data_IF_212735093068
#
_entry.id   IF_212735093068
#
_cell.length_a   1.000
_cell.length_b   1.000
_cell.length_c   1.000
_cell.angle_alpha   90.00
_cell.angle_beta   90.00
_cell.angle_gamma   90.00
#
_symmetry.space_group_name_H-M   'P 1'
#
loop_
_entity.id
_entity.type
_entity.pdbx_description
1 polymer ?
#
# COMPACT_ATOMS: atom_id res chain seq x y z
N UNK A 1 39.76 -22.09 34.04
CA UNK A 1 39.27 -22.90 35.34
C UNK A 1 37.79 -23.25 34.91
N UNK A 2 36.97 -24.40 34.69
CA UNK A 2 36.37 -24.88 34.74
C UNK A 2 35.13 -24.66 33.99
N UNK A 3 35.49 -25.33 32.83
CA UNK A 3 34.71 -26.43 31.89
C UNK A 3 33.15 -26.87 32.40
N UNK A 4 31.72 -26.76 31.79
CA UNK A 4 30.99 -28.01 32.07
C UNK A 4 30.28 -27.94 30.87
N UNK A 5 30.53 -29.44 30.08
CA UNK A 5 30.12 -29.64 29.07
C UNK A 5 28.63 -30.68 30.02
N UNK A 6 27.20 -30.08 29.14
CA UNK A 6 26.43 -31.47 29.42
C UNK A 6 25.92 -31.90 28.00
N UNK A 7 25.87 -32.90 28.37
CA UNK A 7 25.47 -33.64 26.85
C UNK A 7 24.05 -33.76 26.13
N UNK A 8 24.02 -34.73 25.18
CA UNK A 8 22.65 -35.29 24.16
C UNK A 8 21.80 -35.76 24.84
N UNK A 9 20.41 -35.70 24.94
CA UNK A 9 19.32 -37.10 24.62
C UNK A 9 18.50 -37.24 23.06
N UNK A 10 19.00 -38.47 22.43
CA UNK A 10 18.25 -38.27 21.56
C UNK A 10 16.72 -38.92 21.79
N UNK A 11 15.67 -39.01 21.27
CA UNK A 11 14.57 -39.70 21.49
C UNK A 11 14.19 -40.23 20.67
N UNK A 12 14.60 -41.55 19.81
CA UNK A 12 13.44 -42.05 18.40
C UNK A 12 12.08 -42.50 18.93
N UNK A 13 11.13 -42.21 18.30
CA UNK A 13 10.04 -42.94 18.76
C UNK A 13 9.80 -43.70 17.15
N UNK A 14 9.47 -44.85 16.97
CA UNK A 14 9.12 -45.97 16.14
C UNK A 14 7.69 -46.04 16.42
N UNK A 15 6.38 -45.75 15.18
CA UNK A 15 5.47 -46.67 15.39
C UNK A 15 5.25 -47.54 14.47
N UNK A 16 4.58 -48.73 14.66
CA UNK A 16 4.91 -49.94 13.88
C UNK A 16 2.96 -49.67 12.98
N UNK A 17 3.06 -50.24 11.59
CA UNK A 17 2.31 -50.55 10.88
C UNK A 17 1.25 -51.47 11.45
N UNK A 18 -0.31 -51.32 11.48
CA UNK A 18 -1.53 -53.05 11.70
C UNK A 18 -1.93 -53.11 10.76
N UNK A 19 -1.75 -54.00 9.67
CA UNK A 19 -2.44 -54.31 8.55
C UNK A 19 -3.48 -55.25 8.81
N UNK A 20 -4.98 -55.09 8.59
CA UNK A 20 -5.87 -55.79 8.57
C UNK A 20 -7.06 -55.85 7.14
N UNK A 21 -7.13 -57.11 7.16
CA UNK A 21 -7.45 -57.19 5.30
C UNK A 21 -9.30 -57.30 5.26
N UNK A 22 -9.38 -56.94 4.20
CA UNK A 22 -10.72 -57.71 3.38
C UNK A 22 -12.28 -57.66 4.27
N UNK A 23 -12.88 -56.78 3.67
CA UNK A 23 -14.99 -57.21 3.59
C UNK A 23 -14.89 -56.80 2.34
N UNK A 24 -15.54 -57.82 1.52
CA UNK A 24 -16.30 -56.86 0.45
C UNK A 24 -17.58 -57.31 1.00
N UNK A 25 -18.73 -56.07 0.41
CA UNK A 25 -20.19 -56.34 0.24
C UNK A 25 -20.24 -55.18 -0.47
N UNK A 26 -20.53 -55.43 -1.87
CA UNK A 26 -21.59 -54.59 -3.07
C UNK A 26 -22.72 -54.33 -2.40
N UNK A 27 -22.86 -52.69 -2.45
CA UNK A 27 -24.59 -51.50 -2.81
C UNK A 27 -23.84 -50.74 -3.62
N UNK A 28 -25.09 -51.23 -4.43
CA UNK A 28 -25.08 -50.14 -5.44
C UNK A 28 -25.88 -48.61 -5.21
N UNK A 29 -25.01 -48.18 -5.75
CA UNK A 29 -25.74 -46.71 -6.50
C UNK A 29 -26.12 -45.77 -5.16
N UNK A 30 -25.63 -45.06 -5.12
CA UNK A 30 -25.95 -43.18 -4.73
C UNK A 30 -24.84 -42.19 -5.49
N UNK A 31 -24.85 -41.93 -6.48
CA UNK A 31 -24.22 -40.69 -7.20
C UNK A 31 -24.78 -39.73 -6.42
N UNK A 32 -24.19 -38.85 -5.27
CA UNK A 32 -24.99 -37.39 -5.04
C UNK A 32 -23.33 -37.15 -5.38
N UNK A 33 -24.47 -36.10 -6.67
CA UNK A 33 -23.56 -34.72 -7.14
C UNK A 33 -23.84 -33.47 -6.41
N UNK A 34 -22.13 -33.97 -6.24
CA UNK A 34 -22.04 -32.59 -5.06
C UNK A 34 -22.20 -31.39 -5.90
N UNK A 35 -23.07 -30.80 -5.67
CA UNK A 35 -23.11 -29.38 -6.45
C UNK A 35 -22.33 -28.45 -5.89
N UNK A 36 -21.38 -28.59 -6.91
CA UNK A 36 -20.67 -27.14 -6.79
C UNK A 36 -20.56 -25.99 -6.38
N UNK A 37 -21.23 -25.90 -5.72
CA UNK A 37 -21.81 -24.20 -4.91
C UNK A 37 -20.98 -23.46 -5.53
N UNK A 38 -20.85 -22.89 -6.75
CA UNK A 38 -20.24 -21.58 -7.75
C UNK A 38 -20.07 -20.26 -6.27
N UNK A 39 -19.37 -19.72 -6.20
CA UNK A 39 -19.21 -18.45 -5.18
C UNK A 39 -20.44 -18.12 -5.63
N UNK A 40 -21.11 -17.64 -4.73
CA UNK A 40 -21.89 -16.46 -4.85
C UNK A 40 -22.04 -15.29 -5.43
N UNK A 41 -22.31 -15.32 -6.91
CA UNK A 41 -21.81 -13.54 -7.59
C UNK A 41 -22.07 -12.60 -6.76
N UNK A 42 -20.50 -11.87 -6.26
CA UNK A 42 -21.37 -10.27 -5.41
C UNK A 42 -21.86 -9.65 -5.71
N UNK A 43 -22.79 -9.30 -5.54
CA UNK A 43 -23.85 -8.33 -6.22
C UNK A 43 -23.61 -6.75 -5.68
N UNK A 44 -23.29 -6.37 -6.21
CA UNK A 44 -22.82 -4.88 -5.91
C UNK A 44 -24.10 -4.11 -5.00
N UNK A 45 -23.95 -3.45 -4.39
CA UNK A 45 -25.62 -2.69 -3.76
C UNK A 45 -25.99 -1.70 -4.61
N UNK A 46 -26.90 -1.81 -5.01
CA UNK A 46 -27.81 -0.51 -5.32
C UNK A 46 -27.21 0.63 -5.08
N UNK A 47 -27.16 1.32 -6.37
CA UNK A 47 -26.49 2.73 -6.79
C UNK A 47 -24.71 3.04 -6.69
N UNK A 48 -24.15 1.65 -6.59
CA UNK A 48 -22.79 1.44 -6.24
C UNK A 48 -22.13 1.36 -7.86
N UNK A 49 -22.46 0.62 -8.68
CA UNK A 49 -22.21 1.41 -10.14
C UNK A 49 -22.12 2.71 -10.66
N UNK A 50 -22.90 3.84 -9.98
CA UNK A 50 -22.85 4.79 -9.87
C UNK A 50 -21.55 5.37 -9.38
N UNK A 51 -20.70 5.00 -8.40
CA UNK A 51 -19.37 4.93 -8.04
C UNK A 51 -18.15 5.19 -9.05
N UNK A 52 -18.57 4.62 -10.41
CA UNK A 52 -17.30 4.08 -11.59
C UNK A 52 -17.29 5.36 -12.25
N UNK A 53 -15.94 5.85 -12.67
CA UNK A 53 -15.49 6.82 -13.25
C UNK A 53 -13.88 7.37 -12.58
N UNK A 54 -13.44 8.17 -12.64
CA UNK A 54 -12.04 8.85 -12.46
C UNK A 54 -12.64 9.82 -10.89
N UNK A 55 -11.50 9.22 -9.96
CA UNK A 55 -11.71 10.43 -9.08
C UNK A 55 -10.24 10.89 -8.61
N UNK A 56 -10.15 12.21 -8.65
CA UNK A 56 -8.78 12.79 -7.74
C UNK A 56 -8.27 12.45 -6.59
N UNK A 57 -7.68 11.62 -6.33
CA UNK A 57 -7.03 11.51 -4.69
C UNK A 57 -6.55 12.12 -4.30
N UNK A 58 -6.79 12.64 -2.37
CA UNK A 58 -5.62 13.49 -1.56
C UNK A 58 -5.55 12.36 -0.51
N UNK A 59 -4.57 11.94 -0.16
CA UNK A 59 -4.16 11.02 1.18
C UNK A 59 -3.49 11.68 1.67
N UNK A 60 -2.98 11.40 3.30
CA UNK A 60 -2.29 11.71 4.04
C UNK A 60 -1.87 10.72 4.73
N UNK A 61 -0.45 10.34 4.71
CA UNK A 61 -0.14 9.34 6.02
C UNK A 61 1.12 10.10 7.06
N UNK A 62 0.34 10.13 8.58
CA UNK A 62 1.13 10.07 9.56
C UNK A 62 1.98 9.45 10.43
N UNK A 63 3.42 9.78 10.63
CA UNK A 63 4.51 8.53 11.02
C UNK A 63 4.88 9.20 12.01
N UNK A 64 5.11 8.44 13.23
CA UNK A 64 6.28 8.68 14.36
C UNK A 64 7.47 8.13 14.22
N UNK A 65 8.58 8.66 14.21
CA UNK A 65 9.46 7.85 14.49
C UNK A 65 10.24 8.43 15.67
N UNK A 66 11.09 7.83 16.69
CA UNK A 66 11.52 8.57 18.01
C UNK A 66 12.68 9.50 17.38
N UNK A 67 12.99 10.23 16.42
CA UNK A 67 13.86 10.84 16.18
C UNK A 67 12.85 12.33 15.38
N UNK A 68 12.11 11.41 14.76
CA UNK A 68 11.13 12.99 13.68
C UNK A 68 9.65 12.56 13.58
N UNK A 69 8.94 13.35 13.31
CA UNK A 69 7.62 12.71 12.91
C UNK A 69 7.72 13.48 11.66
N UNK A 70 6.88 12.34 10.61
CA UNK A 70 6.92 13.00 9.17
C UNK A 70 5.63 12.01 9.00
N UNK A 71 5.30 13.33 7.60
CA UNK A 71 3.87 13.33 7.04
C UNK A 71 4.41 13.24 5.93
N UNK A 72 3.45 12.09 4.89
CA UNK A 72 3.26 11.74 3.49
C UNK A 72 2.07 12.35 3.16
N UNK A 73 2.17 13.20 1.97
CA UNK A 73 0.72 13.63 1.27
C UNK A 73 0.99 13.62 -0.19
N UNK A 74 -0.20 12.63 -0.55
CA UNK A 74 -0.02 12.40 -1.96
C UNK A 74 -1.43 12.46 -2.78
N UNK A 75 -1.01 12.67 -4.19
CA UNK A 75 -2.38 12.97 -4.75
C UNK A 75 -1.96 12.36 -6.06
N UNK A 76 -3.38 12.05 -6.92
CA UNK A 76 -3.26 11.21 -7.80
C UNK A 76 -4.88 10.83 -8.63
N UNK A 77 -5.21 9.81 -8.75
CA UNK A 77 -6.14 9.59 -9.13
C UNK A 77 -6.46 7.89 -8.93
N UNK A 78 -8.07 7.54 -8.33
CA UNK A 78 -8.53 6.45 -8.61
C UNK A 78 -9.53 5.90 -9.48
N UNK A 79 -8.98 5.24 -10.51
CA UNK A 79 -10.19 4.87 -11.53
C UNK A 79 -10.92 3.76 -11.05
N UNK A 80 -12.04 3.46 -10.90
CA UNK A 80 -13.29 2.56 -10.35
C UNK A 80 -14.23 2.34 -11.42
N UNK A 81 -13.81 1.00 -11.76
CA UNK A 81 -14.53 0.14 -13.22
C UNK A 81 -15.39 -1.06 -12.82
N UNK A 82 -16.51 -1.04 -12.96
CA UNK A 82 -17.45 -2.54 -12.67
C UNK A 82 -17.15 -2.96 -13.81
N UNK A 83 -16.57 -4.26 -13.91
CA UNK A 83 -16.48 -5.50 -14.27
C UNK A 83 -16.58 -7.05 -13.67
N UNK A 84 -18.32 -7.63 -13.99
CA UNK A 84 -18.36 -8.59 -13.97
C UNK A 84 -19.22 -8.80 -12.45
N UNK A 85 -20.05 -7.50 -12.08
CA UNK A 85 -20.54 -7.46 -11.16
C UNK A 85 -19.69 -6.83 -10.00
N UNK A 86 -18.66 -6.57 -10.08
CA UNK A 86 -17.40 -6.19 -8.66
C UNK A 86 -17.17 -4.75 -9.53
N UNK A 87 -17.12 -4.29 -8.57
CA UNK A 87 -16.22 -2.31 -8.53
C UNK A 87 -14.21 -2.65 -8.31
N UNK A 88 -13.78 -2.31 -9.31
CA UNK A 88 -12.32 -2.56 -9.13
C UNK A 88 -11.57 -1.31 -9.14
N UNK A 89 -10.53 -0.47 -8.20
CA UNK A 89 -9.78 -0.06 -8.08
C UNK A 89 -8.87 0.34 -9.10
N UNK A 90 -8.36 1.02 -9.82
CA UNK A 90 -6.95 1.45 -10.15
C UNK A 90 -5.92 2.40 -9.55
N UNK A 91 -5.42 2.55 -8.83
CA UNK A 91 -4.54 3.69 -8.13
C UNK A 91 -3.62 4.24 -8.90
N UNK A 92 -3.78 5.18 -9.59
CA UNK A 92 -2.28 5.33 -9.73
C UNK A 92 -1.98 7.13 -8.63
N UNK A 93 -0.65 7.68 -8.64
CA UNK A 93 -0.04 8.78 -8.19
C UNK A 93 0.64 10.06 -9.01
N UNK A 94 0.42 11.13 -8.94
CA UNK A 94 1.06 12.26 -9.81
C UNK A 94 2.04 13.03 -9.15
N UNK A 95 1.81 12.80 -7.64
CA UNK A 95 2.96 13.91 -6.51
C UNK A 95 3.12 13.48 -5.30
N UNK A 96 3.88 13.39 -4.54
CA UNK A 96 4.23 13.48 -2.84
C UNK A 96 4.79 14.60 -2.59
N UNK A 97 4.28 15.17 -1.48
CA UNK A 97 4.72 15.69 -0.71
C UNK A 97 5.06 15.53 0.20
N UNK A 98 6.28 15.69 1.11
CA UNK A 98 6.81 15.50 2.38
C UNK A 98 7.27 16.53 3.51
N UNK A 99 6.49 16.61 4.53
CA UNK A 99 6.70 17.29 5.88
C UNK A 99 7.28 16.14 6.69
N UNK A 100 7.99 17.47 7.76
CA UNK A 100 8.42 16.96 9.03
C UNK A 100 8.29 18.02 10.16
N UNK A 101 8.54 17.71 11.39
CA UNK A 101 8.38 18.50 12.14
C UNK A 101 9.95 18.86 12.71
N UNK A 102 10.97 18.64 12.34
CA UNK A 102 12.62 18.87 12.03
C UNK A 102 12.79 20.58 11.23
N UNK A 103 11.49 20.77 10.13
CA UNK A 103 11.65 21.94 9.32
C UNK A 103 12.44 21.36 8.04
N UNK A 104 12.77 20.07 7.90
CA UNK A 104 13.79 19.90 6.58
C UNK A 104 12.77 19.60 5.63
N UNK A 105 13.19 20.10 4.45
CA UNK A 105 12.61 20.24 3.11
C UNK A 105 12.86 18.77 2.36
N UNK A 106 12.24 18.17 1.84
CA UNK A 106 11.73 16.42 1.81
C UNK A 106 11.18 16.61 0.06
N UNK A 107 12.42 16.71 -0.73
CA UNK A 107 11.41 16.86 -2.34
C UNK A 107 11.48 15.27 -3.09
N UNK A 108 10.67 14.53 -2.90
CA UNK A 108 10.40 13.51 -4.49
C UNK A 108 9.82 13.97 -5.69
N UNK A 109 11.29 13.50 -6.64
CA UNK A 109 10.43 14.02 -8.07
C UNK A 109 9.38 13.33 -8.31
N UNK A 110 8.41 13.81 -9.27
CA UNK A 110 7.27 13.02 -9.70
C UNK A 110 7.67 12.17 -10.24
N UNK A 111 8.38 11.97 -11.21
CA UNK A 111 8.72 10.43 -11.75
C UNK A 111 9.29 9.54 -10.89
N UNK A 112 9.27 9.96 -9.48
CA UNK A 112 9.47 8.89 -8.62
C UNK A 112 8.09 8.04 -8.53
N UNK A 113 7.06 8.53 -8.08
CA UNK A 113 5.32 8.60 -7.59
C UNK A 113 4.97 7.71 -9.21
N UNK A 114 5.17 8.65 -10.44
CA UNK A 114 4.58 8.17 -11.45
C UNK A 114 5.27 6.91 -11.69
N UNK A 115 6.03 6.46 -11.33
CA UNK A 115 6.98 5.18 -11.35
C UNK A 115 6.34 4.23 -10.95
N UNK A 116 5.42 4.73 -9.81
CA UNK A 116 4.46 3.02 -9.08
C UNK A 116 3.23 2.95 -9.90
N UNK A 117 4.15 1.06 -10.40
CA UNK A 117 3.04 0.71 -11.36
C UNK A 117 1.84 0.40 -10.61
N UNK A 118 0.53 1.04 -11.54
CA UNK A 118 -0.92 0.65 -11.02
C UNK A 118 -1.18 -0.55 -11.08
N UNK A 119 -2.45 -1.21 -9.57
CA UNK A 119 -2.58 -2.52 -9.72
C UNK A 119 -3.70 -2.49 -9.47
N UNK A 120 -4.42 -3.47 -10.72
CA UNK A 120 -6.38 -3.07 -10.45
C UNK A 120 -6.36 -3.97 -9.13
N UNK A 121 -7.58 -3.83 -8.29
CA UNK A 121 -7.51 -4.38 -7.16
C UNK A 121 -9.31 -4.10 -7.03
N UNK A 122 -9.83 -5.75 -6.83
CA UNK A 122 -11.50 -5.58 -6.63
C UNK A 122 -11.76 -4.38 -4.91
N UNK A 123 -12.29 -3.89 -5.23
CA UNK A 123 -12.89 -2.97 -3.52
C UNK A 123 -14.01 -4.19 -3.45
N UNK A 124 -14.30 -3.99 -2.00
CA UNK A 124 -15.67 -4.04 -1.11
C UNK A 124 -16.33 -2.75 -1.07
N UNK A 125 -17.51 -3.01 -1.65
CA UNK A 125 -18.85 -1.77 -1.41
C UNK A 125 -19.93 -2.26 -0.50
N UNK A 126 -19.96 -1.82 0.77
CA UNK A 126 -21.05 -1.86 1.37
C UNK A 126 -22.17 -0.76 1.32
N UNK A 127 -23.56 -0.73 1.92
CA UNK A 127 -23.98 0.36 2.35
C UNK A 127 -24.14 0.36 4.10
N UNK A 128 -23.95 1.74 4.57
CA UNK A 128 -24.06 2.27 5.35
C UNK A 128 -25.36 2.44 6.06
N UNK A 129 -25.71 2.50 7.07
CA UNK A 129 -26.68 2.55 7.70
C UNK A 129 -27.51 3.58 7.29
N UNK A 130 -26.93 4.96 6.73
CA UNK A 130 -27.86 6.03 6.24
C UNK A 130 -28.07 6.09 4.75
N UNK A 131 -27.79 5.01 4.27
CA UNK A 131 -27.87 5.02 2.92
C UNK A 131 -26.55 5.42 1.99
N UNK A 132 -25.69 5.19 2.76
CA UNK A 132 -24.44 5.89 1.81
C UNK A 132 -23.44 5.01 1.57
N UNK A 133 -22.99 4.72 0.51
CA UNK A 133 -21.80 3.82 -0.10
C UNK A 133 -20.67 3.91 0.64
N UNK A 134 -20.25 3.43 1.34
CA UNK A 134 -18.65 3.04 1.52
C UNK A 134 -18.06 2.39 0.93
N UNK A 135 -16.87 2.27 0.29
CA UNK A 135 -15.96 1.61 -0.46
C UNK A 135 -14.34 1.41 0.92
N UNK A 136 -14.28 0.07 0.32
CA UNK A 136 -12.99 -0.65 0.96
C UNK A 136 -12.09 -1.04 0.26
N UNK A 137 -10.94 -0.38 -0.03
CA UNK A 137 -9.39 -0.87 -0.92
C UNK A 137 -8.53 -1.75 -0.07
N UNK A 138 -8.70 -3.38 -0.02
CA UNK A 138 -7.53 -4.23 0.74
C UNK A 138 -6.55 -4.01 0.50
N UNK A 139 -5.59 -4.43 1.11
CA UNK A 139 -4.14 -3.78 1.34
C UNK A 139 -3.42 -4.29 -0.17
N UNK A 140 -2.49 -3.22 -0.57
CA UNK A 140 -2.30 -3.84 -2.14
C UNK A 140 -1.03 -3.20 -2.32
N UNK A 141 0.24 -4.26 -2.06
CA UNK A 141 1.53 -4.49 -2.09
C UNK A 141 1.93 -3.39 -4.32
N UNK A 142 2.54 -2.71 -4.47
CA UNK A 142 3.42 -2.01 -5.27
C UNK A 142 4.43 -1.56 -4.80
N UNK A 143 5.86 -2.24 -5.48
CA UNK A 143 6.84 -1.66 -5.55
C UNK A 143 7.44 -0.80 -6.08
N UNK A 144 8.42 -0.06 -5.67
CA UNK A 144 8.88 1.18 -6.24
C UNK A 144 10.89 1.13 -5.89
N UNK A 145 11.61 0.76 -6.85
CA UNK A 145 12.96 1.72 -7.05
C UNK A 145 13.48 -0.29 -6.45
N UNK A 146 12.66 -1.51 -6.67
CA UNK A 146 12.90 -2.76 -6.66
C UNK A 146 11.57 -3.06 -7.84
N UNK A 147 12.35 -4.55 -8.08
CA UNK A 147 11.47 -5.19 -9.15
C UNK A 147 10.98 -6.52 -8.06
N UNK A 148 10.16 -6.63 -8.13
CA UNK A 148 9.56 -7.83 -7.55
C UNK A 148 8.60 -8.82 -7.90
N UNK A 149 8.83 -9.83 -8.21
CA UNK A 149 7.93 -10.73 -9.28
C UNK A 149 6.76 -11.15 -8.67
N UNK A 150 6.59 -11.06 -6.75
CA UNK A 150 5.49 -11.24 -6.37
C UNK A 150 5.46 -10.36 -4.83
N UNK A 151 4.91 -9.11 -5.40
CA UNK A 151 4.73 -8.24 -4.46
C UNK A 151 4.02 -8.45 -3.32
N UNK A 152 3.04 -9.02 -3.54
CA UNK A 152 2.12 -9.71 -2.12
C UNK A 152 2.93 -10.17 -1.00
N UNK A 153 4.15 -11.23 -1.29
CA UNK A 153 4.37 -12.14 -0.88
C UNK A 153 6.21 -12.06 -0.92
N UNK A 154 6.24 -11.39 -1.25
CA UNK A 154 8.32 -10.79 -1.65
C UNK A 154 8.14 -9.71 -0.48
N UNK A 155 8.85 -9.91 0.34
CA UNK A 155 9.29 -8.95 0.94
C UNK A 155 10.88 -8.25 0.95
N UNK A 156 10.49 -6.44 0.64
CA UNK A 156 12.10 -6.06 0.99
C UNK A 156 13.27 -7.03 1.06
N UNK A 157 13.99 -6.65 0.34
CA UNK A 157 15.57 -7.29 0.81
C UNK A 157 16.05 -6.12 2.19
N UNK A 158 17.02 -6.72 2.78
CA UNK A 158 17.78 -5.97 4.18
C UNK A 158 19.29 -5.80 3.53
N UNK A 159 19.28 -6.55 2.07
CA UNK A 159 21.04 -5.67 1.21
C UNK A 159 20.82 -4.85 0.37
N UNK A 160 21.15 -3.59 0.59
CA UNK A 160 21.25 -2.24 -0.12
C UNK A 160 21.96 -3.07 -1.65
N UNK A 161 22.38 -3.82 -2.15
CA UNK A 161 22.82 -4.55 -3.04
C UNK A 161 22.47 -4.90 -4.15
N UNK A 162 20.96 -5.77 -3.34
CA UNK A 162 20.37 -6.86 -3.56
C UNK A 162 19.92 -6.06 -5.31
N UNK A 163 20.61 -7.04 -6.31
CA UNK A 163 20.11 -7.20 -7.43
C UNK A 163 18.96 -6.90 -8.38
N UNK A 164 17.84 -6.64 -7.61
CA UNK A 164 16.08 -6.56 -7.92
C UNK A 164 16.39 -4.59 -7.82
N UNK A 165 17.12 -4.19 -6.92
CA UNK A 165 16.89 -3.02 -7.15
C UNK A 165 17.17 -2.13 -8.38
N UNK A 166 16.53 -1.39 -8.38
CA UNK A 166 16.48 -0.58 -9.80
C UNK A 166 16.17 0.82 -9.87
N UNK A 167 16.85 1.12 -10.56
CA UNK A 167 16.82 3.13 -10.77
C UNK A 167 14.84 3.67 -11.70
N UNK A 168 14.03 3.47 -11.16
CA UNK A 168 12.57 3.60 -11.84
C UNK A 168 12.57 5.30 -11.60
N UNK A 169 12.98 6.18 -11.38
CA UNK A 169 12.93 7.68 -11.53
C UNK A 169 13.49 7.88 -12.91
N UNK A 170 14.86 7.37 -12.68
CA UNK A 170 15.57 7.24 -14.37
C UNK A 170 16.89 8.84 -13.98
N UNK A 171 17.03 8.90 -12.83
CA UNK A 171 17.92 9.80 -12.42
C UNK A 171 19.38 9.35 -12.06
N UNK A 172 20.10 7.61 -11.98
CA UNK A 172 21.19 7.20 -12.46
C UNK A 172 21.55 6.49 -11.38
N UNK A 173 21.03 7.13 -10.30
CA UNK A 173 21.39 6.32 -8.64
C UNK A 173 20.11 5.27 -8.41
N UNK A 174 20.53 4.00 -7.91
CA UNK A 174 19.79 2.96 -7.31
C UNK A 174 18.36 3.52 -6.55
N UNK A 175 17.11 2.62 -7.22
CA UNK A 175 16.44 2.86 -6.24
C UNK A 175 15.47 4.09 -6.55
N UNK A 176 14.73 4.67 -5.78
CA UNK A 176 14.18 6.04 -6.22
C UNK A 176 15.01 7.57 -4.99
N UNK A 177 15.44 8.85 -5.89
CA UNK A 177 15.70 9.28 -5.34
C UNK A 177 14.62 10.48 -4.02
N UNK A 178 14.73 10.85 -3.13
CA UNK A 178 14.42 11.97 -2.21
C UNK A 178 15.73 12.63 -2.03
N UNK A 179 15.60 14.17 -2.47
CA UNK A 179 16.47 15.51 -2.03
C UNK A 179 15.90 15.63 -0.56
N UNK A 180 17.22 16.09 0.35
CA UNK A 180 16.71 16.84 1.36
C UNK A 180 17.93 17.80 1.47
N UNK A 181 16.85 18.63 1.81
CA UNK A 181 17.38 20.27 2.35
C UNK A 181 17.26 20.25 3.49
N UNK A 182 18.38 20.60 4.33
CA UNK A 182 18.40 21.02 5.76
C UNK A 182 18.59 22.17 6.21
N UNK A 183 18.67 22.87 7.25
CA UNK A 183 19.26 24.62 7.57
C UNK A 183 20.17 24.81 7.53
N UNK A 184 21.06 25.89 7.06
CA UNK A 184 22.34 26.47 6.74
C UNK A 184 23.39 25.64 6.18
N UNK A 185 22.25 25.38 4.98
CA UNK A 185 22.90 24.71 3.34
C UNK A 185 23.68 23.36 3.67
N UNK A 186 22.97 22.23 4.37
CA UNK A 186 23.26 21.04 4.29
C UNK A 186 22.05 20.25 3.67
N UNK A 187 22.47 19.86 2.45
CA UNK A 187 21.82 19.19 1.71
C UNK A 187 22.36 17.42 0.41
N UNK A 188 21.54 16.77 0.46
CA UNK A 188 21.65 15.80 0.00
C UNK A 188 20.81 14.77 -0.57
N UNK A 189 21.05 13.74 -1.32
CA UNK A 189 19.94 12.83 -1.84
C UNK A 189 19.99 11.18 -0.78
N UNK A 190 18.78 10.80 -0.63
CA UNK A 190 18.11 9.65 -0.36
C UNK A 190 17.74 8.83 -1.24
N UNK A 191 18.38 7.77 -1.29
CA UNK A 191 18.56 6.60 -1.93
C UNK A 191 17.66 5.54 -1.58
N UNK A 192 16.07 5.12 -2.08
CA UNK A 192 15.06 4.68 -1.20
C UNK A 192 14.53 2.99 -2.51
N UNK A 193 14.23 2.17 -1.96
CA UNK A 193 13.46 1.07 -2.15
C UNK A 193 12.36 1.00 -1.49
N UNK A 194 10.94 1.02 -1.97
CA UNK A 194 9.73 0.70 -0.96
C UNK A 194 9.32 -0.54 -1.53
N UNK A 195 8.15 -1.39 -0.58
CA UNK A 195 7.13 -2.03 -1.43
C UNK A 195 5.83 -0.94 -0.32
N UNK A 196 4.96 -0.35 -0.96
CA UNK A 196 3.76 0.50 -0.63
C UNK A 196 2.80 -0.18 -0.50
N UNK A 197 2.09 -0.58 0.55
CA UNK A 197 1.05 -1.26 0.70
C UNK A 197 -0.29 -0.32 1.75
N UNK A 198 -1.02 0.10 0.77
CA UNK A 198 -1.91 1.07 1.35
C UNK A 198 -3.22 0.24 1.06
N UNK A 199 -4.11 0.35 2.03
CA UNK A 199 -5.49 0.09 2.34
C UNK A 199 -6.42 1.35 2.31
N UNK A 200 -7.53 1.73 1.78
CA UNK A 200 -8.33 2.68 1.84
C UNK A 200 -9.88 2.16 2.35
N UNK A 201 -10.12 3.43 3.32
CA UNK A 201 -11.78 2.79 4.29
C UNK A 201 -12.00 4.62 3.77
N UNK A 202 -13.26 4.66 2.59
CA UNK A 202 -14.04 5.59 2.39
C UNK A 202 -15.49 5.69 2.17
N UNK A 203 -16.05 6.65 2.51
CA UNK A 203 -17.83 6.58 2.66
C UNK A 203 -18.08 7.82 2.15
N UNK A 204 -19.04 8.12 0.93
CA UNK A 204 -19.71 9.01 -0.14
C UNK A 204 -20.34 9.93 1.10
N UNK A 205 -19.25 10.97 0.70
CA UNK A 205 -20.07 12.50 1.52
C UNK A 205 -21.29 13.12 0.33
N UNK A 206 -20.81 12.48 -0.55
CA UNK A 206 -22.46 13.16 -2.06
C UNK A 206 -21.76 12.37 -3.29
N UNK A 207 -22.27 13.17 -3.98
CA UNK A 207 -22.49 12.28 -5.63
C UNK A 207 -20.86 12.43 -6.37
N UNK A 208 -20.17 13.54 -5.71
CA UNK A 208 -18.84 13.33 -6.32
C UNK A 208 -18.03 13.79 -5.07
N UNK A 209 -17.95 13.15 -4.05
CA UNK A 209 -17.18 13.26 -3.01
C UNK A 209 -17.29 12.41 -1.90
N UNK A 210 -16.05 11.35 -1.87
CA UNK A 210 -16.11 10.39 -0.55
C UNK A 210 -14.40 10.94 0.28
N UNK A 211 -14.76 10.67 1.53
CA UNK A 211 -14.24 10.55 2.38
C UNK A 211 -13.59 9.63 3.05
N UNK A 212 -12.52 9.66 3.85
CA UNK A 212 -12.13 8.53 4.90
C UNK A 212 -10.86 8.02 5.26
N UNK A 213 -10.36 7.08 5.21
CA UNK A 213 -8.62 6.96 5.82
C UNK A 213 -8.01 5.89 5.46
N UNK A 214 -6.75 6.35 5.36
CA UNK A 214 -5.80 5.37 4.65
C UNK A 214 -5.07 4.44 6.07
N UNK A 215 -4.76 3.37 5.78
CA UNK A 215 -3.61 2.66 6.55
C UNK A 215 -2.42 2.28 5.84
N UNK A 216 -1.58 2.76 6.46
CA UNK A 216 -0.34 2.13 5.55
C UNK A 216 0.52 1.01 6.39
N UNK A 217 0.74 -0.16 5.98
CA UNK A 217 1.98 -1.10 6.04
C UNK A 217 3.38 -1.27 5.38
N UNK A 218 3.27 0.04 4.70
CA UNK A 218 4.68 0.01 3.71
C UNK A 218 5.86 -0.52 4.62
N UNK A 219 6.63 -0.71 3.26
CA UNK A 219 8.26 -1.27 3.89
C UNK A 219 8.86 -0.89 3.10
N UNK A 220 10.44 -0.21 3.70
CA UNK A 220 11.28 1.03 3.27
C UNK A 220 12.47 0.34 3.64
N UNK A 221 13.53 0.44 2.39
CA UNK A 221 15.06 0.01 2.27
C UNK A 221 15.86 0.91 1.94
N UNK A 222 16.53 1.67 3.39
CA UNK A 222 17.32 2.76 2.76
C UNK A 222 18.27 2.25 1.88
N UNK A 223 18.82 2.92 0.40
CA UNK A 223 19.88 1.74 -0.13
C UNK A 223 21.13 2.45 -0.04
N UNK A 224 21.00 3.98 0.20
CA UNK A 224 22.24 4.77 0.31
C UNK A 224 21.82 6.37 0.49
N UNK A 225 23.18 7.02 0.18
CA UNK A 225 23.05 8.53 -0.03
C UNK A 225 23.91 8.86 -0.42
N UNK A 226 23.55 10.24 -1.05
CA UNK A 226 24.75 11.28 -1.68
C UNK A 226 25.58 11.69 -0.30
N UNK A 227 25.33 11.44 0.90
CA UNK A 227 26.18 12.50 2.11
C UNK A 227 25.75 11.72 3.30
N UNK A 228 26.91 10.55 3.87
CA UNK A 228 26.55 9.60 4.71
C UNK A 228 25.80 10.00 5.83
N UNK A 229 25.66 11.43 6.85
CA UNK A 229 24.69 11.71 7.47
C UNK A 229 23.09 11.79 7.32
N UNK A 230 22.86 11.16 5.73
CA UNK A 230 21.26 11.06 5.22
C UNK A 230 21.65 9.41 5.53
N UNK A 231 22.28 8.30 5.47
CA UNK A 231 22.59 7.59 5.54
C UNK A 231 21.64 6.80 6.92
N UNK A 232 20.57 6.85 6.95
CA UNK A 232 19.81 6.28 8.49
C UNK A 232 18.79 5.66 8.09
N UNK A 233 18.59 4.70 8.38
CA UNK A 233 17.11 3.49 8.79
C UNK A 233 16.23 4.61 9.33
N UNK A 234 14.95 4.43 8.74
CA UNK A 234 14.16 4.99 9.85
C UNK A 234 13.03 3.71 10.04
N UNK A 235 12.53 4.31 11.04
CA UNK A 235 11.51 2.99 11.91
C UNK A 235 9.89 3.94 11.93
N UNK A 236 10.11 4.62 10.82
CA UNK A 236 8.48 4.62 10.42
C UNK A 236 7.12 3.77 11.38
N UNK A 237 6.49 4.25 12.44
CA UNK A 237 5.16 3.71 12.37
C UNK A 237 4.19 4.65 12.23
N UNK A 238 3.20 4.24 10.97
CA UNK A 238 1.98 5.27 11.20
C UNK A 238 1.47 5.58 12.56
N UNK A 239 1.08 6.71 12.54
CA UNK A 239 0.06 7.12 13.56
C UNK A 239 -1.54 6.64 13.47
N UNK A 240 -1.51 5.77 15.05
CA UNK A 240 -3.05 5.13 14.93
C UNK A 240 -4.02 6.41 15.12
N UNK A 241 -4.17 7.49 15.36
CA UNK A 241 -5.52 8.35 14.67
C UNK A 241 -5.95 8.59 12.99
N UNK A 242 -6.75 8.01 13.12
CA UNK A 242 -7.65 8.35 11.53
C UNK A 242 -7.55 9.75 11.15
N UNK A 243 -8.09 10.93 12.27
CA UNK A 243 -7.73 12.33 12.10
C UNK A 243 -6.70 13.15 11.35
N UNK A 244 -5.26 12.43 11.80
CA UNK A 244 -3.85 12.12 11.01
C UNK A 244 -3.60 11.34 9.86
N UNK A 245 -4.77 10.60 9.41
CA UNK A 245 -4.60 9.86 8.22
C UNK A 245 -5.69 9.98 7.02
N UNK A 246 -6.14 11.26 6.75
CA UNK A 246 -7.58 11.29 5.80
C UNK A 246 -7.13 11.00 4.20
N UNK A 247 -8.10 10.27 3.58
CA UNK A 247 -8.29 10.62 2.32
C UNK A 247 -9.63 11.36 1.54
N UNK A 248 -9.35 11.72 0.41
CA UNK A 248 -10.65 12.69 0.17
C UNK A 248 -10.16 12.22 -1.14
N UNK A 249 -11.27 12.12 -1.96
CA UNK A 249 -11.59 11.61 -3.69
C UNK A 249 -12.72 12.30 -3.60
N UNK A 250 -12.72 13.11 -4.92
CA UNK A 250 -13.46 14.20 -5.75
C UNK A 250 -13.62 13.94 -7.33
N UNK A 251 -14.79 13.47 -7.68
CA UNK A 251 -14.81 13.09 -8.90
C UNK A 251 -14.64 14.00 -9.77
N UNK A 252 -14.02 13.61 -10.77
CA UNK A 252 -13.06 14.43 -12.27
C UNK A 252 -13.49 13.17 -13.72
N UNK A 253 -13.65 14.17 -14.81
CA UNK A 253 -13.70 13.50 -16.11
C UNK A 253 -12.82 12.94 -16.02
N UNK A 254 -12.63 11.74 -17.24
CA UNK A 254 -11.45 11.14 -18.03
C UNK A 254 -10.20 12.17 -18.63
N UNK A 255 -10.29 13.17 -18.77
CA UNK A 255 -9.64 14.74 -19.22
C UNK A 255 -8.79 15.12 -18.12
N UNK A 256 -8.58 14.69 -17.16
CA UNK A 256 -8.27 15.06 -16.25
C UNK A 256 -6.44 14.09 -16.26
N UNK A 257 -5.39 15.05 -15.97
CA UNK A 257 -4.07 14.59 -15.82
C UNK A 257 -3.20 14.72 -14.64
N UNK A 258 -1.88 14.48 -14.74
CA UNK A 258 -1.03 14.93 -13.35
C UNK A 258 -0.89 16.57 -13.63
N UNK A 259 -0.57 16.98 -14.13
CA UNK A 259 -0.81 18.14 -14.65
C UNK A 259 -1.71 19.26 -14.32
N UNK A 260 -3.29 18.94 -14.48
CA UNK A 260 -4.27 19.65 -14.19
C UNK A 260 -4.58 19.24 -12.60
N UNK A 261 -4.77 18.33 -12.27
CA UNK A 261 -4.58 18.13 -11.05
C UNK A 261 -3.49 18.47 -9.79
N UNK A 262 -2.30 18.99 -10.39
CA UNK A 262 -1.27 19.75 -10.05
C UNK A 262 -1.80 21.27 -9.71
N UNK A 263 -2.28 22.05 -10.78
CA UNK A 263 -3.01 23.23 -11.54
C UNK A 263 -4.19 22.95 -10.65
N UNK A 264 -4.87 22.72 -10.28
CA UNK A 264 -6.58 22.73 -9.53
C UNK A 264 -6.09 22.14 -7.96
N UNK A 265 -5.49 22.13 -7.66
CA UNK A 265 -5.40 20.63 -6.12
C UNK A 265 -5.96 21.68 -5.10
N UNK A 266 -5.34 22.60 -5.21
CA UNK A 266 -6.22 23.51 -3.90
C UNK A 266 -7.64 23.86 -3.77
N UNK A 267 -8.22 23.76 -5.25
CA UNK A 267 -9.68 23.59 -5.65
C UNK A 267 -10.41 22.92 -4.90
N UNK A 268 -9.73 21.66 -4.94
CA UNK A 268 -10.58 19.95 -4.90
C UNK A 268 -10.08 19.88 -3.30
N UNK A 269 -8.81 20.04 -2.27
CA UNK A 269 -8.18 19.78 -1.16
C UNK A 269 -8.09 20.49 -0.45
N UNK A 270 -8.02 20.69 0.53
CA UNK A 270 -7.48 21.34 1.86
C UNK A 270 -5.97 21.77 1.95
N UNK A 271 -5.46 22.60 2.03
CA UNK A 271 -4.42 22.90 2.56
C UNK A 271 -3.34 21.46 3.20
N UNK A 272 -2.25 21.08 2.45
CA UNK A 272 -1.58 20.54 3.12
C UNK A 272 -0.91 20.29 5.12
N UNK A 273 -1.59 19.58 5.58
CA UNK A 273 -1.47 19.51 7.09
C UNK A 273 -0.26 19.58 7.48
N UNK A 274 0.52 19.83 8.84
CA UNK A 274 1.88 19.93 9.46
C UNK A 274 1.62 18.93 10.42
N UNK A 275 2.78 18.65 10.59
CA UNK A 275 3.50 17.25 11.81
C UNK A 275 3.52 17.81 13.23
N UNK A 276 2.50 18.45 13.15
CA UNK A 276 2.42 18.99 14.55
C UNK A 276 1.78 18.30 15.75
N UNK A 277 1.45 17.04 15.93
CA UNK A 277 1.41 16.04 16.73
C UNK A 277 1.67 15.82 18.23
#
# INVERSE_FOLDING_TARGET
MRSRTLSAAAGLAVVALAAAACGSSTSTDDVSSAATTAPAASSLPPGAEDLAGRWAHFDVVAYDDPQMKTIIISTGFADLEVRDGELWNTQRFCHADMGNDLGAVVTMPDAATQAIVPVDTPVEVTTEPDGRLRVVRPPTPTPIGIDLEDPANTPLPTDPNDPRIVDDDGDGNPGVSAHIFVADGIEGDLYIARREIFSYDVVQEGPDRMEGTITDESEQLIIGASDPIFNVQSAWEQVPDPARNPVIWVRVDDSWDCERLAAERDALFPPNPEADW
#
